data_IF_000665290427
#
_entry.id   IF_000665290427
#
_cell.length_a   1.000
_cell.length_b   1.000
_cell.length_c   1.000
_cell.angle_alpha   90.00
_cell.angle_beta   90.00
_cell.angle_gamma   90.00
#
_symmetry.space_group_name_H-M   'P 1'
#
loop_
_entity.id
_entity.type
_entity.pdbx_description
1 polymer ?
#
# COMPACT_ATOMS: atom_id res chain seq x y z
N UNK A 1 -9.69 1.36 -7.20
CA UNK A 1 -8.78 0.73 -7.50
C UNK A 1 -7.87 -0.14 -7.34
N UNK A 2 -7.56 -0.40 -8.77
CA UNK A 2 -6.53 -1.84 -8.64
C UNK A 2 -5.57 -1.89 -8.33
N UNK A 3 -4.77 -3.04 -7.55
CA UNK A 3 -3.58 -3.70 -7.78
C UNK A 3 -2.79 -4.14 -8.94
N UNK A 4 -1.57 -3.28 -9.22
CA UNK A 4 -0.65 -3.65 -10.11
C UNK A 4 -0.33 -4.88 -9.62
N UNK A 5 0.52 -6.03 -10.44
CA UNK A 5 1.10 -7.26 -10.24
C UNK A 5 2.48 -6.48 -10.86
N UNK A 6 3.41 -7.30 -10.62
CA UNK A 6 5.01 -7.57 -11.07
C UNK A 6 4.84 -8.67 -12.15
N UNK A 7 5.71 -8.47 -13.12
CA UNK A 7 6.81 -9.32 -13.67
C UNK A 7 7.79 -10.32 -13.21
N UNK A 8 7.68 -11.41 -13.51
CA UNK A 8 8.52 -12.09 -12.98
C UNK A 8 9.93 -12.06 -13.50
N UNK A 9 11.24 -11.43 -13.31
CA UNK A 9 12.92 -11.70 -13.88
C UNK A 9 13.59 -12.25 -13.35
N UNK A 10 14.59 -13.10 -14.32
CA UNK A 10 15.93 -13.34 -13.88
C UNK A 10 16.54 -12.56 -13.77
N UNK A 11 16.79 -11.32 -14.16
CA UNK A 11 17.99 -10.61 -13.73
C UNK A 11 16.79 -8.61 -13.49
N UNK A 12 18.06 -8.06 -12.83
CA UNK A 12 17.47 -7.26 -12.71
C UNK A 12 17.48 -5.60 -13.92
N UNK A 13 16.59 -5.48 -14.40
CA UNK A 13 16.94 -4.44 -15.59
C UNK A 13 17.76 -3.28 -15.30
N UNK A 14 18.42 -2.70 -16.33
CA UNK A 14 19.20 -1.92 -16.49
C UNK A 14 18.69 -0.38 -16.70
N UNK A 15 19.42 0.60 -16.46
CA UNK A 15 19.51 2.26 -17.20
C UNK A 15 18.68 3.03 -15.51
N UNK A 16 18.43 4.18 -15.86
CA UNK A 16 18.50 5.32 -14.85
C UNK A 16 16.85 5.60 -15.00
N UNK A 17 16.10 5.18 -15.90
CA UNK A 17 14.47 4.95 -15.88
C UNK A 17 14.26 4.28 -14.30
N UNK A 18 14.31 3.24 -14.47
CA UNK A 18 14.38 1.81 -13.07
C UNK A 18 14.53 2.44 -11.98
N UNK A 19 13.90 2.32 -10.86
CA UNK A 19 13.84 2.42 -9.19
C UNK A 19 13.72 1.28 -9.26
N UNK A 20 14.19 0.77 -7.62
CA UNK A 20 14.10 -0.53 -6.83
C UNK A 20 13.82 0.10 -5.28
N UNK A 21 13.36 -1.30 -5.26
CA UNK A 21 12.21 -1.10 -3.77
C UNK A 21 12.86 -2.83 -3.43
N UNK A 22 13.35 -2.79 -2.46
CA UNK A 22 13.34 -4.17 -1.25
C UNK A 22 11.84 -5.17 -1.77
N UNK A 23 11.69 -6.11 -1.82
CA UNK A 23 10.67 -7.16 -2.32
C UNK A 23 10.29 -7.76 -0.46
N UNK A 24 9.49 -7.05 -0.05
CA UNK A 24 8.79 -7.97 1.44
C UNK A 24 8.27 -9.11 1.25
N UNK A 25 8.34 -9.90 1.59
CA UNK A 25 7.51 -11.00 2.18
C UNK A 25 6.34 -10.99 3.15
N UNK A 26 4.87 -10.92 2.95
CA UNK A 26 4.23 -10.70 3.99
C UNK A 26 2.85 -10.15 3.21
N UNK A 27 1.41 -9.64 3.78
CA UNK A 27 0.19 -9.32 3.33
C UNK A 27 0.72 -8.18 2.17
N UNK A 28 -0.32 -8.24 1.11
CA UNK A 28 -0.18 -6.87 0.56
C UNK A 28 -1.53 -5.96 0.79
N UNK A 29 -1.20 -5.04 1.27
CA UNK A 29 -2.55 -4.36 1.86
C UNK A 29 -2.78 -2.63 1.09
N UNK A 30 -3.87 -2.75 0.76
CA UNK A 30 -4.10 -1.48 0.46
C UNK A 30 -5.00 -0.46 1.34
N UNK A 31 -4.53 0.69 1.95
CA UNK A 31 -5.21 2.14 3.08
C UNK A 31 -5.81 2.83 2.11
N UNK A 32 -7.15 2.41 2.74
CA UNK A 32 -7.98 4.05 2.35
C UNK A 32 -8.48 4.70 3.42
N UNK A 33 -8.24 5.99 4.00
CA UNK A 33 -8.18 7.05 4.55
C UNK A 33 -9.16 8.23 4.17
N UNK A 34 -10.23 7.94 4.97
CA UNK A 34 -11.26 9.08 4.36
C UNK A 34 -11.63 10.00 6.45
N UNK A 35 -10.73 11.07 6.37
CA UNK A 35 -11.34 11.67 7.15
C UNK A 35 -10.28 11.23 8.24
N UNK A 36 -11.10 10.90 9.11
CA UNK A 36 -11.01 9.81 9.94
C UNK A 36 -10.77 8.31 10.62
N UNK A 37 -12.10 8.07 9.07
CA UNK A 37 -11.79 6.72 8.79
C UNK A 37 -10.53 5.92 8.02
N UNK A 38 -10.23 5.08 8.59
CA UNK A 38 -9.19 3.99 8.13
C UNK A 38 -9.37 2.52 7.52
N UNK A 39 -9.51 1.99 6.46
CA UNK A 39 -9.45 0.45 6.44
C UNK A 39 -8.74 0.13 5.70
N UNK A 40 -8.72 -1.49 5.85
CA UNK A 40 -7.53 -2.04 4.92
C UNK A 40 -8.07 -3.21 4.12
N UNK A 41 -7.65 -3.50 2.69
CA UNK A 41 -7.70 -4.08 1.48
C UNK A 41 -7.02 -5.02 1.61
N UNK A 42 -6.84 -6.37 1.47
CA UNK A 42 -5.85 -7.30 1.12
C UNK A 42 -6.19 -7.62 -0.91
N UNK A 43 -4.87 -8.30 -1.03
CA UNK A 43 -4.59 -8.09 -1.97
C UNK A 43 -6.08 -8.58 -3.20
N UNK A 44 -6.94 -9.67 -2.55
CA UNK A 44 -7.81 -9.71 -3.17
C UNK A 44 -8.95 -9.08 -3.02
N UNK A 45 -8.84 -8.06 -2.02
CA UNK A 45 -10.24 -6.79 -1.94
C UNK A 45 -10.53 -7.20 -0.83
N UNK A 46 -10.70 -8.15 0.13
CA UNK A 46 -11.14 -8.22 1.37
C UNK A 46 -11.08 -7.35 2.96
N UNK A 47 -11.37 -6.83 3.38
CA UNK A 47 -11.44 -6.39 4.31
C UNK A 47 -10.84 -6.96 5.49
N UNK A 48 -9.55 -6.36 5.71
CA UNK A 48 -8.74 -7.16 6.54
C UNK A 48 -8.64 -6.35 8.09
N UNK A 49 -9.37 -4.71 8.03
CA UNK A 49 -8.77 -3.56 9.14
C UNK A 49 -9.34 -4.85 10.41
N UNK A 50 -9.60 -5.23 10.76
CA UNK A 50 -9.85 -5.95 12.05
C UNK A 50 -8.90 -6.59 12.58
N UNK A 51 -7.95 -7.45 11.18
CA UNK A 51 -6.74 -8.72 11.51
C UNK A 51 -6.02 -7.51 12.03
N UNK A 52 -5.60 -6.56 11.12
CA UNK A 52 -4.50 -5.73 11.13
C UNK A 52 -5.04 -4.58 12.22
N UNK A 53 -5.61 -4.22 13.39
CA UNK A 53 -5.88 -2.95 14.03
C UNK A 53 -4.98 -2.40 14.01
N UNK A 54 -3.50 -2.40 14.36
CA UNK A 54 -2.53 -1.83 14.77
C UNK A 54 -1.88 -1.04 13.72
N UNK A 55 -1.87 -1.80 12.63
CA UNK A 55 -1.73 -0.90 11.29
C UNK A 55 -2.69 0.10 10.80
N UNK A 56 -3.83 -0.27 10.68
CA UNK A 56 -5.00 0.93 10.76
C UNK A 56 -4.73 2.29 11.62
N UNK A 57 -4.33 1.92 12.96
CA UNK A 57 -3.82 2.44 13.84
C UNK A 57 -3.00 3.52 13.82
N UNK A 58 -1.95 3.07 13.41
CA UNK A 58 -0.82 3.67 12.80
C UNK A 58 -0.78 4.47 11.67
N UNK A 59 -2.00 4.53 10.70
CA UNK A 59 -2.23 5.73 9.77
C UNK A 59 -1.92 6.67 9.85
N UNK A 60 -1.38 7.66 9.39
CA UNK A 60 -0.87 9.04 9.69
C UNK A 60 -1.95 10.09 9.62
N UNK A 61 -2.58 10.63 10.79
CA UNK A 61 -3.29 11.64 11.22
C UNK A 61 -2.74 12.85 9.52
N UNK A 62 -3.07 12.65 8.33
CA UNK A 62 -3.05 14.04 7.73
C UNK A 62 -3.39 15.53 8.25
N UNK A 63 -2.64 15.81 8.47
CA UNK A 63 -2.66 17.74 8.76
C UNK A 63 -2.65 18.34 7.12
N UNK A 64 -4.40 18.54 7.35
CA UNK A 64 -4.61 19.33 5.46
C UNK A 64 -3.37 20.73 5.38
N UNK A 65 -3.20 20.22 4.36
CA UNK A 65 -3.37 20.95 2.98
C UNK A 65 -2.87 20.60 2.09
N UNK A 66 -4.15 20.77 1.36
CA UNK A 66 -4.48 20.79 0.07
C UNK A 66 -5.55 22.50 -0.06
N UNK A 67 -4.82 23.05 -0.30
CA UNK A 67 -4.91 24.62 -1.24
C UNK A 67 -4.90 24.50 -2.09
N UNK A 68 -5.38 24.46 -3.44
CA UNK A 68 -5.23 24.46 -4.71
C UNK A 68 -6.11 22.68 -5.47
#
# INVERSE_FOLDING_TARGET
MRLVMAVPAAELADGSEWSYEVKWDGYRAQIVKNGRSVSLASRNLKDITTQFIAVAEAAPSRRESCRG
#
